data_IF_102352404507
#
_entry.id   IF_102352404507
#
_cell.length_a   1.000
_cell.length_b   1.000
_cell.length_c   1.000
_cell.angle_alpha   90.00
_cell.angle_beta   90.00
_cell.angle_gamma   90.00
#
_symmetry.space_group_name_H-M   'P 1'
#
loop_
_entity.id
_entity.type
_entity.pdbx_description
1 polymer ?
#
# COMPACT_ATOMS: atom_id res chain seq x y z
N UNK A 1 4.93 19.06 -2.17
CA UNK A 1 4.25 18.33 -2.87
C UNK A 1 3.36 17.23 -1.85
N UNK A 2 2.11 17.63 -1.99
CA UNK A 2 0.89 17.55 -0.80
C UNK A 2 1.16 15.96 -0.98
N UNK A 3 1.34 15.15 -0.13
CA UNK A 3 0.89 13.49 -0.16
C UNK A 3 -0.79 14.09 -0.25
N UNK A 4 -0.88 12.52 -1.14
CA UNK A 4 -2.82 12.28 -0.78
C UNK A 4 -2.98 11.81 0.46
N UNK A 5 -4.07 12.43 0.84
CA UNK A 5 -4.23 11.64 1.93
C UNK A 5 -4.71 10.27 2.15
N UNK A 6 -4.58 9.90 1.02
CA UNK A 6 -4.94 8.50 1.34
C UNK A 6 -3.82 7.68 0.99
N UNK A 7 -2.14 8.33 1.09
CA UNK A 7 -1.34 7.28 0.56
C UNK A 7 -0.88 6.61 1.84
N UNK A 8 -1.06 5.28 1.73
CA UNK A 8 -0.77 4.30 2.77
C UNK A 8 1.06 4.04 2.81
N UNK A 9 2.03 4.20 1.56
CA UNK A 9 2.76 3.91 1.74
C UNK A 9 3.31 3.39 0.45
N UNK A 10 4.75 3.27 0.56
CA UNK A 10 5.83 2.35 -0.52
C UNK A 10 6.06 1.69 -0.91
N UNK A 11 5.64 0.88 -2.26
CA UNK A 11 6.19 -0.62 -2.21
C UNK A 11 7.86 -0.50 -2.02
N UNK A 12 8.58 -1.59 -1.31
CA UNK A 12 9.80 -1.91 -0.84
C UNK A 12 9.74 -3.32 -1.58
N UNK A 13 9.14 -4.43 -1.72
CA UNK A 13 10.03 -5.93 -2.24
C UNK A 13 8.28 -6.51 -3.23
N UNK A 14 8.54 -7.28 -3.74
CA UNK A 14 7.72 -7.56 -4.35
C UNK A 14 7.90 -9.80 -4.64
N UNK A 15 7.47 -10.05 -4.33
CA UNK A 15 7.54 -11.76 -4.65
C UNK A 15 6.82 -12.20 -4.63
N UNK A 16 6.27 -12.40 -6.23
CA UNK A 16 5.29 -13.39 -7.00
C UNK A 16 3.63 -12.46 -6.90
N UNK A 17 2.49 -12.67 -6.33
CA UNK A 17 1.70 -11.89 -5.92
C UNK A 17 1.49 -11.27 -4.65
N UNK A 18 2.46 -11.60 -4.31
CA UNK A 18 2.86 -10.37 -2.58
C UNK A 18 3.75 -9.29 -2.54
N UNK A 19 3.27 -8.28 -2.15
CA UNK A 19 3.95 -7.04 -2.11
C UNK A 19 4.09 -6.35 -1.21
N UNK A 20 5.25 -6.24 -0.34
CA UNK A 20 5.59 -5.99 0.94
C UNK A 20 5.81 -4.00 0.57
N UNK A 21 5.07 -3.28 1.98
CA UNK A 21 4.82 -2.05 1.51
C UNK A 21 5.24 -1.30 2.99
N UNK A 22 6.51 -0.50 2.36
CA UNK A 22 6.97 0.55 3.99
C UNK A 22 5.66 1.56 4.34
N UNK A 23 5.15 1.31 5.03
CA UNK A 23 4.10 2.24 5.52
C UNK A 23 4.35 4.04 5.78
N UNK A 24 3.60 4.68 5.30
CA UNK A 24 3.65 5.97 5.36
C UNK A 24 4.14 6.63 6.37
N UNK A 25 4.81 7.29 7.56
CA UNK A 25 4.50 7.84 8.44
C UNK A 25 3.60 8.02 8.69
N UNK A 26 3.25 9.31 7.47
CA UNK A 26 1.67 10.03 8.47
C UNK A 26 0.59 9.30 8.63
N UNK A 27 0.52 8.02 7.94
CA UNK A 27 -0.58 6.94 8.25
C UNK A 27 -0.08 6.37 9.65
N UNK A 28 0.62 6.42 9.98
CA UNK A 28 1.08 5.18 11.42
C UNK A 28 0.08 4.95 12.58
N UNK A 29 -1.05 5.98 12.45
CA UNK A 29 -1.96 5.95 13.11
C UNK A 29 -3.19 4.93 13.07
N UNK A 30 -3.15 4.53 11.23
CA UNK A 30 -4.00 4.23 10.57
C UNK A 30 -5.60 4.74 10.39
N UNK A 31 -5.63 6.24 10.18
CA UNK A 31 -6.44 7.12 10.41
C UNK A 31 -5.90 8.15 9.11
N UNK A 32 -7.01 8.21 8.24
CA UNK A 32 -6.74 9.21 7.38
C UNK A 32 -8.02 10.43 7.51
N UNK A 33 -7.76 11.39 7.25
CA UNK A 33 -8.85 12.75 7.49
C UNK A 33 -9.13 12.99 5.80
N UNK A 34 -10.38 12.28 4.94
CA UNK A 34 -10.83 13.24 3.92
C UNK A 34 -12.28 13.53 4.20
N UNK A 35 -11.93 14.82 3.85
CA UNK A 35 -13.31 15.81 3.39
C UNK A 35 -13.32 16.20 5.09
N UNK A 36 -12.57 16.19 6.21
CA UNK A 36 -12.95 16.45 7.73
C UNK A 36 -13.59 15.43 8.14
N UNK A 37 -13.62 13.81 7.71
CA UNK A 37 -13.99 12.95 8.46
C UNK A 37 -12.89 11.76 8.46
N UNK A 38 -12.92 11.62 9.77
CA UNK A 38 -11.83 10.25 10.18
C UNK A 38 -12.24 8.91 9.30
N UNK A 39 -11.24 8.40 8.63
CA UNK A 39 -11.82 6.93 8.00
C UNK A 39 -10.26 6.34 8.33
N UNK A 40 -10.86 4.63 8.84
CA UNK A 40 -9.89 3.60 9.07
C UNK A 40 -9.26 3.33 7.49
N UNK A 41 -8.10 2.73 7.55
CA UNK A 41 -7.02 2.70 6.27
C UNK A 41 -6.03 1.63 6.84
N UNK A 42 -5.55 0.76 5.80
CA UNK A 42 -3.87 0.62 5.85
C UNK A 42 -3.83 -0.82 6.81
N UNK A 43 -5.36 -1.28 7.05
CA UNK A 43 -6.19 -2.75 7.99
C UNK A 43 -5.46 -3.52 6.85
N UNK A 44 -5.71 -5.22 8.09
CA UNK A 44 -5.85 -6.41 7.05
C UNK A 44 -7.39 -6.17 6.54
N UNK A 45 -7.50 -6.81 5.39
CA UNK A 45 -8.84 -6.67 4.41
C UNK A 45 -9.28 -5.58 4.11
N UNK A 46 -8.01 -4.51 4.13
CA UNK A 46 -8.74 -3.12 3.07
C UNK A 46 -8.02 -3.13 1.87
N UNK A 47 -8.49 -3.18 0.55
CA UNK A 47 -8.65 -2.99 -0.73
C UNK A 47 -7.68 -1.65 -0.85
N UNK A 48 -6.84 -1.64 -1.81
CA UNK A 48 -5.61 -0.88 -1.94
C UNK A 48 -5.13 -0.54 -3.88
N UNK A 49 -5.12 0.31 -3.89
CA UNK A 49 -4.38 0.72 -5.08
C UNK A 49 -3.29 1.16 -5.41
N UNK A 50 -2.34 0.13 -6.44
CA UNK A 50 -0.97 0.79 -6.60
C UNK A 50 -0.85 1.22 -7.94
N UNK A 51 -0.64 2.68 -7.89
CA UNK A 51 -0.15 2.99 -9.26
C UNK A 51 1.01 2.35 -10.39
N UNK A 52 1.13 2.54 -11.17
CA UNK A 52 2.19 1.95 -12.57
C UNK A 52 2.39 2.93 -13.34
N UNK A 53 1.35 4.18 -13.27
CA UNK A 53 1.21 5.14 -14.37
C UNK A 53 0.71 4.75 -15.46
N UNK A 54 0.55 3.53 -16.13
CA UNK A 54 -0.34 3.29 -17.17
C UNK A 54 -1.05 2.52 -16.97
N UNK A 55 -1.04 1.53 -15.96
CA UNK A 55 -2.32 0.64 -15.53
C UNK A 55 -2.00 0.89 -14.03
N UNK A 56 -3.18 0.37 -13.02
CA UNK A 56 -2.97 -0.03 -11.38
C UNK A 56 -2.95 -1.37 -11.35
N UNK A 57 -2.52 -1.71 -9.91
CA UNK A 57 -2.99 -3.12 -10.16
C UNK A 57 -3.36 -2.78 -8.65
N UNK A 58 -4.16 -3.80 -8.39
CA UNK A 58 -5.45 -3.97 -6.70
C UNK A 58 -4.68 -4.72 -6.47
N UNK A 59 -5.17 -4.74 -4.93
CA UNK A 59 -5.06 -5.92 -4.17
C UNK A 59 -5.34 -5.70 -2.30
N UNK A 60 -5.21 -6.86 -1.46
CA UNK A 60 -5.70 -6.93 -0.65
C UNK A 60 -4.54 -6.98 0.36
N UNK A 61 -4.50 -5.65 1.62
CA UNK A 61 -3.82 -5.60 2.87
C UNK A 61 -4.00 -7.64 3.55
N UNK A 62 -2.94 -7.94 3.75
CA UNK A 62 -3.18 -9.73 4.44
C UNK A 62 -2.51 -9.58 5.71
N UNK A 63 -1.39 -8.73 5.94
CA UNK A 63 -0.59 -9.01 7.27
C UNK A 63 -0.30 -7.34 7.23
N UNK A 64 -0.24 -6.24 8.76
CA UNK A 64 0.63 -5.03 8.95
C UNK A 64 1.46 -5.27 9.79
N UNK A 65 2.49 -4.45 10.67
CA UNK A 65 3.36 -4.36 11.67
C UNK A 65 4.35 -5.32 11.14
N UNK A 66 4.95 -6.35 12.32
CA UNK A 66 6.42 -6.92 12.54
C UNK A 66 6.12 -8.07 11.65
N UNK A 67 4.81 -8.88 11.82
CA UNK A 67 4.82 -9.87 10.94
C UNK A 67 4.24 -10.00 9.08
N UNK A 68 4.62 -8.11 8.66
CA UNK A 68 4.33 -8.24 7.54
C UNK A 68 5.80 -7.70 6.78
N UNK A 69 7.23 -7.67 7.24
CA UNK A 69 8.18 -7.34 7.17
C UNK A 69 8.73 -8.59 6.11
N UNK A 70 9.48 -7.94 5.47
CA UNK A 70 9.57 -8.92 3.74
C UNK A 70 11.34 -10.08 4.10
N UNK A 71 11.24 -11.00 3.88
CA UNK A 71 12.05 -11.77 4.75
C UNK A 71 13.10 -11.40 3.93
N UNK A 72 13.58 -10.60 3.19
CA UNK A 72 15.06 -10.20 2.97
C UNK A 72 15.01 -9.24 3.78
N UNK A 73 14.74 -8.72 4.25
CA UNK A 73 15.01 -7.77 5.21
C UNK A 73 15.16 -7.76 7.01
N UNK A 74 14.77 -9.39 7.46
CA UNK A 74 14.45 -9.82 8.56
C UNK A 74 16.05 -9.77 9.29
N UNK A 75 16.82 -9.31 9.17
CA UNK A 75 18.11 -9.54 9.66
C UNK A 75 18.55 -8.01 10.00
N UNK A 76 18.04 -6.97 8.77
CA UNK A 76 18.08 -5.80 9.34
C UNK A 76 16.62 -5.26 10.17
N UNK A 77 17.39 -5.35 11.45
CA UNK A 77 15.88 -4.68 12.47
C UNK A 77 15.85 -3.53 12.15
N UNK A 78 15.12 -3.03 11.30
CA UNK A 78 14.90 -1.63 10.64
C UNK A 78 13.76 -1.43 11.91
N UNK A 79 14.47 -0.73 13.29
CA UNK A 79 13.97 -0.46 14.13
C UNK A 79 12.90 0.50 14.29
N UNK A 80 11.80 0.87 13.96
CA UNK A 80 10.77 1.83 13.78
C UNK A 80 9.53 2.04 12.32
N UNK A 81 10.60 0.79 11.33
CA UNK A 81 9.31 0.73 9.96
C UNK A 81 8.71 -0.02 10.15
N UNK A 82 7.43 0.27 9.89
CA UNK A 82 6.03 -0.35 9.91
C UNK A 82 5.90 -0.68 8.11
N UNK A 83 5.44 -2.46 8.34
CA UNK A 83 5.31 -2.57 6.88
C UNK A 83 4.16 -3.34 6.78
N UNK A 84 3.18 -3.41 5.35
CA UNK A 84 2.18 -4.24 5.10
C UNK A 84 2.55 -4.75 3.94
N UNK A 85 1.79 -6.39 4.42
CA UNK A 85 1.90 -7.44 2.91
C UNK A 85 0.48 -6.83 2.44
N UNK A 86 0.39 -6.70 0.90
CA UNK A 86 -0.28 -6.64 0.27
C UNK A 86 -0.68 -8.00 -0.48
N UNK A 87 -1.65 -8.96 -0.52
CA UNK A 87 -2.17 -9.29 -1.77
C UNK A 87 -2.52 -9.14 -3.35
N UNK A 88 -1.94 -9.30 -4.10
CA UNK A 88 -2.50 -9.00 -5.53
C UNK A 88 -3.66 -9.64 -5.86
N UNK A 89 -4.43 -9.01 -6.06
CA UNK A 89 -6.13 -9.39 -7.12
C UNK A 89 -6.28 -9.75 -8.41
N UNK A 90 -5.59 -8.36 -8.82
CA UNK A 90 -5.69 -7.88 -10.62
C UNK A 90 -4.96 -7.25 -10.87
N UNK A 91 -5.25 -6.35 -11.93
CA UNK A 91 -5.09 -5.00 -12.83
C UNK A 91 -6.10 -4.75 -13.22
N UNK A 92 -5.88 -3.08 -13.27
CA UNK A 92 -6.78 -2.28 -14.70
C UNK A 92 -5.63 -1.54 -15.55
N UNK A 93 -5.68 -1.88 -16.54
CA UNK A 93 -5.02 -1.21 -17.73
C UNK A 93 -5.84 0.14 -18.25
N UNK A 94 -5.28 1.42 -18.04
CA UNK A 94 -6.11 2.08 -18.64
C UNK A 94 -6.10 2.56 -20.04
N UNK A 95 -7.06 2.52 -20.60
CA UNK A 95 -7.25 2.21 -22.21
C UNK A 95 -7.78 3.61 -22.24
N UNK A 96 -7.19 4.70 -22.91
CA UNK A 96 -7.53 5.85 -23.68
C UNK A 96 -8.39 5.25 -24.57
N UNK A 97 -9.74 4.92 -24.31
CA UNK A 97 -10.97 4.60 -25.01
C UNK A 97 -11.41 6.05 -25.50
N UNK A 98 -11.26 6.82 -26.43
CA UNK A 98 -11.77 8.24 -26.46
C UNK A 98 -10.92 9.10 -27.08
N UNK A 99 -10.29 9.61 -28.04
CA UNK A 99 -9.85 10.59 -28.42
C UNK A 99 -9.57 10.23 -29.98
N UNK A 100 -11.10 10.12 -30.65
CA UNK A 100 -11.54 9.71 -31.94
C UNK A 100 -12.87 10.01 -32.12
#
# INVERSE_FOLDING_TARGET
MTNAPTLLGYVGAVAGASVSVRQYEGIASGIAIIGGRSYRVGQVGSFVRIPQGYHDLYGIISDVGATATPETLVDAQARGERWMKVQLVGEVIETNFGDR
#
